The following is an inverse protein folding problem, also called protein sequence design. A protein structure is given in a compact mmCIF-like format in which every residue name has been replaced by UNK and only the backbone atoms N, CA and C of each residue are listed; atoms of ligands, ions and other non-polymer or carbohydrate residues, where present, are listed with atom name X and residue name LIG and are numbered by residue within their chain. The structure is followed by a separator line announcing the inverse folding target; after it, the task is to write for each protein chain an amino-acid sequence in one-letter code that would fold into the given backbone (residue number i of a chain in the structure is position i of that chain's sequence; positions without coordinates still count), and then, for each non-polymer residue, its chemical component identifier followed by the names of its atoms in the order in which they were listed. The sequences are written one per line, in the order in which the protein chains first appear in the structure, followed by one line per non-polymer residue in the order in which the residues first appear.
data_IF_803551929262
#
_entry.id   IF_803551929262
#
_cell.length_a   1.000
_cell.length_b   1.000
_cell.length_c   1.000
_cell.angle_alpha   90.00
_cell.angle_beta   90.00
_cell.angle_gamma   90.00
#
_symmetry.space_group_name_H-M   'P 1'
#
loop_
_entity.id
_entity.type
_entity.pdbx_description
1 polymer ?
#
# COMPACT_ATOMS: atom_id res chain seq x y z
N UNK A 1 15.18 -16.14 -13.38
CA UNK A 1 14.39 -15.54 -12.70
C UNK A 1 13.86 -14.64 -13.38
N UNK A 2 12.39 -14.31 -13.53
CA UNK A 2 11.66 -13.23 -14.02
C UNK A 2 10.99 -12.16 -12.96
N UNK A 3 10.89 -10.91 -13.14
CA UNK A 3 10.11 -10.26 -12.16
C UNK A 3 8.62 -10.89 -12.46
N UNK A 4 8.45 -10.69 -11.17
CA UNK A 4 6.71 -11.55 -10.69
C UNK A 4 6.24 -10.07 -9.70
N UNK A 5 4.70 -10.68 -9.79
CA UNK A 5 4.12 -10.01 -8.86
C UNK A 5 3.79 -10.06 -7.46
N UNK A 6 4.57 -11.24 -7.16
CA UNK A 6 4.65 -11.76 -6.16
C UNK A 6 5.13 -10.29 -4.83
N UNK A 7 4.49 -10.23 -3.89
CA UNK A 7 4.26 -9.55 -2.62
C UNK A 7 5.47 -9.87 -1.75
N UNK A 8 6.77 -9.06 -1.34
CA UNK A 8 7.35 -9.40 -0.29
C UNK A 8 6.98 -9.89 0.83
N UNK A 9 5.78 -9.51 1.34
CA UNK A 9 4.91 -9.65 2.33
C UNK A 9 3.47 -9.48 1.83
N UNK A 10 2.63 -10.10 2.96
CA UNK A 10 0.91 -9.97 2.81
C UNK A 10 0.48 -8.73 3.17
N UNK A 11 -0.03 -8.16 1.67
CA UNK A 11 -0.87 -6.90 1.35
C UNK A 11 -1.72 -6.71 2.49
N UNK A 12 -2.48 -7.59 3.08
CA UNK A 12 -3.48 -7.39 4.07
C UNK A 12 -3.30 -6.76 4.97
N UNK A 13 -1.52 -6.75 5.79
CA UNK A 13 -1.03 -6.46 6.82
C UNK A 13 -1.26 -4.90 6.93
N UNK A 14 -1.54 -3.99 5.87
CA UNK A 14 -1.25 -2.47 5.29
C UNK A 14 -2.95 -2.33 5.99
N UNK A 15 -3.78 -3.17 5.15
CA UNK A 15 -5.27 -3.01 5.53
C UNK A 15 -6.01 -2.54 6.35
N UNK A 16 -5.27 -3.84 7.69
CA UNK A 16 -5.60 -4.25 8.84
C UNK A 16 -5.04 -3.56 9.70
N UNK A 17 -3.74 -2.44 9.53
CA UNK A 17 -3.45 -0.98 10.41
C UNK A 17 -5.01 -0.60 11.04
N UNK A 18 -5.26 -0.63 12.38
CA UNK A 18 -6.03 0.58 13.46
C UNK A 18 -5.54 1.96 13.22
N UNK A 19 -5.90 2.10 11.71
CA UNK A 19 -5.94 3.79 11.37
C UNK A 19 -7.07 5.01 12.25
N UNK A 20 -7.54 4.26 13.39
CA UNK A 20 -8.33 5.24 14.15
C UNK A 20 -6.84 5.91 15.08
N UNK A 21 -5.91 5.32 15.44
CA UNK A 21 -5.14 5.71 16.00
C UNK A 21 -3.82 6.75 15.12
N UNK A 22 -4.10 6.89 13.80
CA UNK A 22 -3.04 7.41 13.42
C UNK A 22 -3.62 9.13 13.94
N UNK A 23 -2.31 10.10 14.16
CA UNK A 23 -2.13 11.13 14.74
C UNK A 23 -2.43 12.37 13.84
N UNK A 24 -1.74 11.58 12.40
CA UNK A 24 -1.20 12.77 11.72
C UNK A 24 -2.66 13.03 10.42
N UNK A 25 -2.43 14.84 10.51
CA UNK A 25 -3.52 15.50 9.71
C UNK A 25 -3.28 15.25 8.16
N UNK A 26 -4.49 14.67 7.23
CA UNK A 26 -4.23 14.56 5.63
C UNK A 26 -5.65 15.44 5.51
N UNK A 27 -5.26 16.00 4.74
CA UNK A 27 -6.18 16.64 3.54
C UNK A 27 -5.80 16.60 2.30
N UNK A 28 -6.41 15.97 1.34
CA UNK A 28 -7.80 15.22 1.75
C UNK A 28 -7.51 13.99 2.53
N UNK A 29 -8.42 13.44 3.13
CA UNK A 29 -8.53 12.33 3.76
C UNK A 29 -7.83 11.02 3.20
N UNK A 30 -6.97 10.41 3.71
CA UNK A 30 -6.54 9.12 2.62
C UNK A 30 -6.08 8.59 3.94
N UNK A 31 -6.04 6.81 3.58
CA UNK A 31 -5.61 5.68 4.61
C UNK A 31 -4.96 4.75 3.77
N UNK A 32 -4.63 3.91 4.66
CA UNK A 32 -3.89 2.34 3.70
C UNK A 32 -4.84 1.68 2.61
N UNK A 33 -6.29 2.15 3.47
CA UNK A 33 -7.48 1.35 2.02
C UNK A 33 -7.71 2.21 0.84
N UNK A 34 -7.66 3.32 1.16
CA UNK A 34 -7.80 4.75 0.34
C UNK A 34 -7.01 6.29 -0.17
N UNK A 35 -5.63 5.28 -0.65
CA UNK A 35 -4.66 6.55 -0.46
C UNK A 35 -5.10 7.41 -1.31
N UNK A 36 -5.88 7.38 -2.32
CA UNK A 36 -6.20 8.42 -2.85
C UNK A 36 -6.63 8.02 -4.39
N UNK A 37 -7.24 8.99 -5.51
CA UNK A 37 -7.56 7.93 -6.69
C UNK A 37 -6.63 8.00 -7.42
N UNK A 38 -6.78 6.60 -8.39
CA UNK A 38 -5.95 5.89 -8.88
C UNK A 38 -4.62 5.60 -8.42
N UNK A 39 -4.53 5.45 -7.10
CA UNK A 39 -2.85 5.20 -6.60
C UNK A 39 -3.91 3.59 -5.77
N UNK A 40 -2.72 2.87 -5.42
CA UNK A 40 -2.65 1.50 -5.07
C UNK A 40 -1.54 1.68 -3.81
N UNK A 41 -1.83 1.22 -2.44
CA UNK A 41 -0.64 0.86 -1.36
C UNK A 41 -0.74 -0.33 -1.37
N UNK A 42 0.59 -0.79 -1.35
CA UNK A 42 1.32 -2.43 -1.55
C UNK A 42 2.33 -2.35 -1.21
N UNK A 43 2.97 -3.91 -0.90
CA UNK A 43 4.10 -4.35 -0.71
C UNK A 43 4.98 -4.49 -2.29
N UNK A 44 6.74 -3.76 -2.04
CA UNK A 44 7.11 -4.00 -2.78
C UNK A 44 6.61 -5.37 -4.20
N UNK A 45 7.26 -5.69 -5.35
CA UNK A 45 7.20 -7.04 -6.06
C UNK A 45 8.32 -6.53 -6.79
N UNK A 46 9.10 -7.66 -7.28
CA UNK A 46 9.73 -7.67 -8.11
C UNK A 46 9.83 -7.34 -9.51
N UNK A 47 8.47 -7.02 -10.38
CA UNK A 47 7.83 -6.36 -11.26
C UNK A 47 7.90 -4.59 -11.49
N UNK A 48 7.62 -4.32 -9.76
CA UNK A 48 7.98 -2.92 -9.86
C UNK A 48 9.65 -2.54 -10.23
N UNK A 49 10.56 -3.18 -10.72
CA UNK A 49 11.60 -3.06 -11.33
C UNK A 49 11.46 -2.30 -12.93
N UNK A 50 10.64 -2.78 -12.96
CA UNK A 50 9.95 -2.26 -14.73
C UNK A 50 9.10 -0.81 -14.33
N UNK A 51 8.57 -0.72 -13.65
CA UNK A 51 7.22 -0.12 -13.62
C UNK A 51 8.42 1.62 -13.88
#
# INVERSE_FOLDING_TARGET
MKPDETPMFDPSLLKEVDWSQNTAIFSPAISPTHPGEGLVLRPLCTADLNK
#
